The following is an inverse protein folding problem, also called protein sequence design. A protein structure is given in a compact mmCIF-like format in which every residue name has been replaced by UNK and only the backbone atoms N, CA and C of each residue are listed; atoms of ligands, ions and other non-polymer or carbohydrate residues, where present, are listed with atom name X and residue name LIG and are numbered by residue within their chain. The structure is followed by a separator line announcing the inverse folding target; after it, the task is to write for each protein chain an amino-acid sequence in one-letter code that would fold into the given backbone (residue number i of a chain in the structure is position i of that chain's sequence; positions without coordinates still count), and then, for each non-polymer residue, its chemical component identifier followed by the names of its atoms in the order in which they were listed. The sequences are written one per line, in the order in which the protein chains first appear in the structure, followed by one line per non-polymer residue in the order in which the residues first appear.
data_IF_676124203992
#
_entry.id   IF_676124203992
#
_cell.length_a   1.000
_cell.length_b   1.000
_cell.length_c   1.000
_cell.angle_alpha   90.00
_cell.angle_beta   90.00
_cell.angle_gamma   90.00
#
_symmetry.space_group_name_H-M   'P 1'
#
loop_
_entity.id
_entity.type
_entity.pdbx_description
1 polymer ?
#
# COMPACT_ATOMS: atom_id res chain seq x y z
N UNK A 1 19.26 -9.37 -27.75
CA UNK A 1 20.04 -8.58 -26.34
C UNK A 1 19.27 -7.27 -26.38
N UNK A 2 18.42 -6.64 -25.58
CA UNK A 2 17.47 -5.96 -25.15
C UNK A 2 16.52 -5.63 -24.51
N UNK A 3 16.30 -6.78 -23.49
CA UNK A 3 15.47 -6.84 -22.31
C UNK A 3 15.70 -6.33 -21.02
N UNK A 4 16.23 -6.17 -20.42
CA UNK A 4 16.28 -5.75 -18.85
C UNK A 4 16.28 -3.87 -18.88
N UNK A 5 16.41 -3.47 -20.15
CA UNK A 5 16.24 -2.01 -19.98
C UNK A 5 14.81 -1.24 -20.24
N UNK A 6 14.24 -2.18 -20.95
CA UNK A 6 12.98 -2.02 -21.48
C UNK A 6 11.94 -2.59 -20.24
N UNK A 7 12.44 -3.74 -19.40
CA UNK A 7 11.45 -3.99 -18.86
C UNK A 7 11.69 -3.04 -17.06
N UNK A 8 13.12 -2.66 -17.29
CA UNK A 8 12.79 -1.50 -15.84
C UNK A 8 12.02 -0.90 -16.08
N UNK A 9 12.53 0.20 -16.85
CA UNK A 9 11.59 1.44 -16.84
C UNK A 9 9.74 1.02 -17.39
N UNK A 10 9.21 -0.08 -17.72
CA UNK A 10 8.11 -0.35 -17.79
C UNK A 10 7.21 -0.96 -16.32
N UNK A 11 8.26 -1.32 -15.42
CA UNK A 11 8.07 -1.89 -13.92
C UNK A 11 7.63 -0.33 -13.15
N UNK A 12 8.65 0.67 -13.33
CA UNK A 12 8.53 2.02 -13.26
C UNK A 12 7.78 2.71 -13.48
N UNK A 13 7.11 2.74 -15.10
CA UNK A 13 5.93 3.10 -15.16
C UNK A 13 4.52 2.52 -14.62
N UNK A 14 4.35 1.57 -14.38
CA UNK A 14 3.53 0.47 -13.91
C UNK A 14 3.15 0.81 -11.85
N UNK A 15 4.49 0.86 -11.39
CA UNK A 15 4.42 1.71 -10.02
C UNK A 15 3.93 3.03 -10.16
N UNK A 16 4.64 4.09 -10.64
CA UNK A 16 4.12 5.40 -10.86
C UNK A 16 2.85 5.81 -11.02
N UNK A 17 1.72 4.96 -12.55
CA UNK A 17 0.40 4.72 -12.39
C UNK A 17 -0.32 4.37 -11.42
N UNK A 18 0.93 3.14 -10.62
CA UNK A 18 -0.27 2.84 -9.34
C UNK A 18 0.10 4.15 -8.34
N UNK A 19 0.65 4.51 -8.00
CA UNK A 19 1.37 5.74 -6.81
C UNK A 19 0.05 6.73 -7.11
N UNK A 20 -0.20 7.02 -8.59
CA UNK A 20 -1.06 8.22 -8.49
C UNK A 20 -2.54 7.73 -8.64
N UNK A 21 -2.74 6.57 -8.98
CA UNK A 21 -4.19 6.08 -8.85
C UNK A 21 -4.51 6.30 -7.56
N UNK A 22 -4.00 5.56 -6.20
CA UNK A 22 -3.70 5.23 -5.20
C UNK A 22 -3.83 6.85 -4.14
N UNK A 23 -3.06 7.60 -4.59
CA UNK A 23 -3.20 8.50 -4.24
C UNK A 23 -4.58 9.39 -4.09
N UNK A 24 -4.91 9.55 -5.82
CA UNK A 24 -6.52 10.14 -5.78
C UNK A 24 -7.46 9.05 -4.77
N UNK A 25 -6.86 7.69 -4.60
CA UNK A 25 -8.09 7.24 -4.17
C UNK A 25 -8.21 7.53 -2.57
N UNK A 26 -6.89 7.80 -1.93
CA UNK A 26 -6.42 8.17 -0.86
C UNK A 26 -7.27 9.15 -0.19
N UNK A 27 -7.41 10.25 -1.15
CA UNK A 27 -7.42 11.53 -1.17
C UNK A 27 -9.27 11.50 -1.29
N UNK A 28 -10.09 10.76 -1.75
CA UNK A 28 -11.63 10.40 -1.90
C UNK A 28 -12.09 9.60 -0.87
N UNK A 29 -10.97 9.06 -0.36
CA UNK A 29 -11.97 8.06 0.97
C UNK A 29 -12.53 8.73 1.68
N UNK A 30 -14.24 8.12 2.12
CA UNK A 30 -15.27 8.65 2.99
C UNK A 30 -14.67 8.09 4.25
N UNK A 31 -14.94 8.82 5.01
CA UNK A 31 -14.54 8.79 6.60
C UNK A 31 -15.02 7.20 7.11
N UNK A 32 -14.14 6.91 7.95
CA UNK A 32 -14.41 4.97 8.37
C UNK A 32 -14.09 4.07 7.46
N UNK A 33 -13.85 4.55 6.43
CA UNK A 33 -12.99 3.78 5.26
C UNK A 33 -12.41 2.95 5.40
N UNK A 34 -12.31 1.76 5.31
CA UNK A 34 -11.24 0.31 5.34
C UNK A 34 -10.53 0.23 3.87
N UNK A 35 -9.42 0.49 3.58
CA UNK A 35 -8.73 -0.31 2.03
C UNK A 35 -7.64 -1.20 2.45
N UNK A 36 -7.67 -2.22 1.85
CA UNK A 36 -7.07 -2.65 2.03
C UNK A 36 -6.20 -3.29 0.34
N UNK A 37 -5.58 -3.40 0.07
CA UNK A 37 -4.39 -3.69 -1.20
C UNK A 37 -3.21 -5.16 -0.94
N UNK A 38 -3.95 -6.00 -1.22
CA UNK A 38 -3.22 -7.60 -1.14
C UNK A 38 -2.83 -7.97 -2.77
N UNK A 39 -1.88 -9.01 -1.86
CA UNK A 39 -1.36 -9.96 -3.39
C UNK A 39 -0.81 -11.65 -2.48
N UNK A 40 -0.96 -12.80 -3.02
CA UNK A 40 -0.23 -13.82 -2.56
C UNK A 40 0.36 -13.77 -1.44
N UNK A 41 0.02 -14.40 -0.61
CA UNK A 41 1.80 -14.54 0.57
C UNK A 41 1.21 -13.77 1.80
N UNK A 42 0.28 -13.48 2.00
CA UNK A 42 -0.42 -12.76 3.30
C UNK A 42 0.44 -11.26 3.16
N UNK A 43 0.83 -10.78 2.04
CA UNK A 43 1.03 -9.14 1.84
C UNK A 43 0.30 -8.67 1.34
N UNK A 44 0.37 -7.68 2.18
CA UNK A 44 -0.59 -6.14 2.20
C UNK A 44 -0.33 -5.19 2.17
N UNK A 45 -0.95 -3.93 2.20
CA UNK A 45 -1.37 -3.01 2.73
C UNK A 45 -2.27 -1.99 3.02
N UNK A 46 -2.86 -2.05 3.95
CA UNK A 46 -3.98 -1.71 4.46
C UNK A 46 -3.85 0.27 4.91
N UNK A 47 -4.95 0.73 4.58
CA UNK A 47 -5.64 2.41 5.03
C UNK A 47 -6.37 2.35 5.84
N UNK A 48 -6.46 3.14 6.75
CA UNK A 48 -7.64 3.36 7.72
C UNK A 48 -7.81 4.68 7.30
N UNK A 49 -8.79 5.54 7.03
CA UNK A 49 -9.16 6.68 7.29
C UNK A 49 -10.18 6.92 8.21
N UNK A 50 -10.01 7.91 9.56
CA UNK A 50 -10.56 8.26 10.53
C UNK A 50 -10.90 9.81 10.30
N UNK A 51 -11.67 10.30 11.11
CA UNK A 51 -11.98 11.41 11.36
C UNK A 51 -11.01 12.86 11.44
N UNK A 52 -9.69 12.36 12.34
CA UNK A 52 -8.66 13.15 12.06
C UNK A 52 -7.35 12.81 11.03
N UNK A 53 -7.50 11.89 11.09
CA UNK A 53 -6.16 10.72 10.61
C UNK A 53 -6.22 9.92 9.56
N UNK A 54 -5.06 9.51 8.74
CA UNK A 54 -5.47 8.24 7.92
C UNK A 54 -4.19 7.32 8.26
N UNK A 55 -4.53 6.34 8.43
CA UNK A 55 -3.62 5.21 9.41
C UNK A 55 -3.03 4.34 8.01
N UNK A 56 -1.95 3.87 7.96
CA UNK A 56 -1.20 2.81 7.38
C UNK A 56 -0.83 1.37 7.66
N UNK A 57 -1.15 0.64 7.34
CA UNK A 57 -0.35 -0.54 7.72
C UNK A 57 0.21 -1.47 6.78
N UNK A 58 1.73 -1.78 6.58
CA UNK A 58 2.14 -2.88 5.96
C UNK A 58 2.53 -4.50 6.53
N UNK A 59 2.04 -5.32 5.96
CA UNK A 59 2.83 -6.41 6.64
C UNK A 59 4.26 -6.41 6.88
N UNK A 60 4.22 -7.05 8.21
CA UNK A 60 5.88 -7.50 8.75
C UNK A 60 5.81 -8.82 8.83
N UNK A 61 7.19 -9.25 9.30
CA UNK A 61 8.29 -10.54 8.80
C UNK A 61 7.11 -11.60 10.01
N UNK A 62 6.28 -11.10 10.87
CA UNK A 62 5.47 -12.30 11.28
C UNK A 62 4.30 -13.10 9.98
N UNK A 63 3.99 -12.42 9.59
CA UNK A 63 3.29 -13.07 8.21
C UNK A 63 3.59 -13.09 7.28
N UNK A 64 4.94 -13.23 7.18
CA UNK A 64 5.72 -13.55 5.77
C UNK A 64 6.28 -14.66 5.64
N UNK A 65 6.67 -15.57 4.85
CA UNK A 65 7.28 -16.79 4.57
C UNK A 65 8.78 -16.13 4.60
N UNK A 66 9.14 -15.46 3.85
CA UNK A 66 10.56 -15.03 4.04
C UNK A 66 10.60 -12.96 4.98
N UNK A 67 11.73 -13.05 5.41
CA UNK A 67 11.68 -12.12 6.21
C UNK A 67 11.55 -10.92 5.20
N UNK A 68 11.48 -9.21 5.39
CA UNK A 68 11.83 -8.21 4.72
C UNK A 68 13.51 -7.98 5.50
N UNK A 69 14.11 -7.94 4.05
CA UNK A 69 15.54 -8.03 4.05
C UNK A 69 16.23 -6.20 4.97
N UNK A 70 16.39 -6.34 5.83
CA UNK A 70 17.58 -5.29 6.62
C UNK A 70 17.82 -4.15 5.44
N UNK A 71 18.18 -3.72 4.30
CA UNK A 71 17.81 -3.01 3.33
C UNK A 71 16.56 -2.19 3.43
N UNK A 72 15.82 -2.99 3.24
CA UNK A 72 14.50 -2.86 2.61
C UNK A 72 13.53 -2.55 4.05
N UNK A 73 13.70 -3.14 5.41
CA UNK A 73 13.25 -2.24 6.69
C UNK A 73 14.00 -1.17 6.82
N UNK A 74 15.45 -1.09 6.47
CA UNK A 74 15.85 0.58 6.66
C UNK A 74 15.21 1.43 5.73
N UNK A 75 14.96 1.58 4.38
CA UNK A 75 14.22 2.02 3.39
C UNK A 75 12.89 2.20 4.10
N UNK A 76 12.09 1.54 5.00
CA UNK A 76 10.70 1.72 5.47
C UNK A 76 10.92 2.83 6.44
N UNK A 77 11.86 2.79 7.18
CA UNK A 77 12.03 3.83 8.44
C UNK A 77 12.43 5.41 7.57
N UNK A 78 13.36 5.06 6.89
CA UNK A 78 13.87 6.46 6.18
C UNK A 78 12.29 7.18 5.24
N UNK A 79 11.27 6.24 4.76
CA UNK A 79 10.13 6.69 4.33
C UNK A 79 9.20 6.89 5.27
N UNK A 80 9.47 6.82 6.96
CA UNK A 80 8.82 7.50 7.59
C UNK A 80 7.88 6.17 8.23
N UNK A 81 7.93 4.91 8.17
CA UNK A 81 7.32 3.65 8.61
C UNK A 81 7.72 3.64 10.27
N UNK A 82 7.05 3.15 10.88
CA UNK A 82 7.62 2.95 12.20
C UNK A 82 7.74 1.08 12.39
N UNK A 83 8.83 0.50 12.64
CA UNK A 83 8.70 -0.95 12.54
C UNK A 83 7.95 -1.75 13.51
N UNK A 84 7.58 -2.73 13.25
CA UNK A 84 6.68 -3.71 14.40
C UNK A 84 7.09 -3.47 15.60
N UNK A 85 6.77 -3.62 16.93
CA UNK A 85 7.25 -3.79 18.31
C UNK A 85 7.00 -5.12 19.02
N UNK A 86 7.66 -5.54 18.76
CA UNK A 86 8.47 -6.87 19.39
C UNK A 86 7.24 -7.83 20.28
N UNK A 87 6.84 -6.80 20.76
CA UNK A 87 6.05 -7.13 22.30
C UNK A 87 4.33 -6.86 22.47
N UNK A 88 3.39 -6.37 20.60
CA UNK A 88 2.63 -6.43 20.50
C UNK A 88 1.79 -7.65 19.51
N UNK A 89 0.16 -7.36 19.74
CA UNK A 89 -0.26 -8.81 19.08
C UNK A 89 -0.56 -8.27 17.39
N UNK A 90 0.31 -6.96 16.94
CA UNK A 90 -0.08 -6.68 15.51
C UNK A 90 1.28 -5.98 15.54
N UNK A 91 2.13 -6.59 14.29
CA UNK A 91 3.69 -7.10 14.03
C UNK A 91 3.53 -6.65 12.54
N UNK A 92 2.87 -5.37 12.48
CA UNK A 92 2.79 -4.83 10.99
C UNK A 92 3.56 -3.79 11.64
N UNK A 93 4.19 -3.18 10.20
CA UNK A 93 4.93 -1.60 10.00
C UNK A 93 3.64 -0.66 9.54
N UNK A 94 3.68 0.70 10.51
CA UNK A 94 2.59 1.94 10.51
C UNK A 94 3.31 2.91 10.14
N UNK A 95 2.75 3.86 9.36
CA UNK A 95 2.72 5.09 9.13
C UNK A 95 1.36 6.03 9.22
N UNK A 96 1.33 7.32 9.72
CA UNK A 96 -0.02 8.13 9.51
C UNK A 96 0.28 9.54 9.69
N UNK A 97 -0.75 9.91 9.20
CA UNK A 97 -1.15 11.28 8.57
C UNK A 97 -2.36 11.69 9.42
N UNK A 98 -1.96 13.31 9.91
CA UNK A 98 -3.26 13.92 10.34
C UNK A 98 -3.99 15.01 9.29
N UNK A 99 -5.42 14.97 9.44
CA UNK A 99 -5.93 15.94 8.68
C UNK A 99 -6.12 17.48 9.37
N UNK A 100 -5.33 18.59 8.62
CA UNK A 100 -5.83 18.32 6.68
C UNK A 100 -4.99 17.31 6.06
N UNK A 101 -4.49 16.65 5.29
CA UNK A 101 -3.47 16.27 4.47
C UNK A 101 -3.27 16.69 3.41
N UNK A 102 -2.54 17.56 3.02
CA UNK A 102 -2.24 18.06 1.51
C UNK A 102 -2.11 17.26 0.48
N UNK A 103 -2.10 17.37 -0.78
CA UNK A 103 -2.24 15.98 -2.30
C UNK A 103 -0.60 15.61 -1.62
N UNK A 104 0.22 16.60 -1.56
CA UNK A 104 1.38 16.17 -1.82
C UNK A 104 2.07 14.91 -0.61
N UNK A 105 1.40 15.26 0.59
CA UNK A 105 1.16 13.99 1.55
C UNK A 105 0.89 13.07 0.59
N UNK A 106 -0.54 12.96 0.47
CA UNK A 106 -1.28 11.46 -0.02
C UNK A 106 -0.15 11.13 -1.16
N UNK A 107 0.55 11.78 -1.82
CA UNK A 107 1.71 11.20 -2.90
C UNK A 107 2.45 10.87 -2.47
N UNK A 108 3.22 11.08 -1.62
CA UNK A 108 4.28 10.64 -0.49
C UNK A 108 3.51 9.37 0.36
N UNK A 109 2.93 9.48 1.18
CA UNK A 109 2.23 7.90 1.30
C UNK A 109 1.97 7.08 0.54
N UNK A 110 1.60 7.56 -1.00
CA UNK A 110 1.62 6.49 -1.79
C UNK A 110 2.24 5.64 -2.30
N UNK A 111 3.38 6.16 -2.69
CA UNK A 111 4.43 6.01 -2.97
C UNK A 111 5.84 5.26 -2.19
N UNK A 112 5.47 5.71 -0.28
CA UNK A 112 6.25 4.88 0.02
C UNK A 112 5.53 3.40 0.39
N UNK A 113 3.83 3.58 0.24
CA UNK A 113 3.41 2.03 0.13
C UNK A 113 3.73 0.90 -1.17
N UNK A 114 3.73 1.44 -2.14
CA UNK A 114 4.14 1.20 -3.48
C UNK A 114 5.65 0.44 -3.33
N UNK A 115 6.76 1.33 -2.47
CA UNK A 115 7.83 0.66 -2.52
C UNK A 115 7.90 -0.07 -1.63
N UNK A 116 7.21 -0.03 -0.10
CA UNK A 116 7.09 -1.67 1.18
C UNK A 116 6.61 -2.51 0.10
N UNK A 117 5.43 -2.46 -0.77
CA UNK A 117 5.19 -3.84 -1.56
C UNK A 117 6.50 -4.31 -2.70
N UNK A 118 6.60 -3.19 -3.39
CA UNK A 118 7.40 -3.72 -4.48
C UNK A 118 9.20 -4.37 -3.85
N UNK A 119 9.84 -3.24 -2.87
CA UNK A 119 11.00 -3.63 -1.92
C UNK A 119 11.11 -4.48 -1.03
N UNK A 120 9.75 -4.83 -0.17
CA UNK A 120 9.60 -5.18 1.00
C UNK A 120 9.25 -6.40 1.25
N UNK A 121 7.92 -6.09 0.67
CA UNK A 121 7.40 -8.02 -0.07
C UNK A 121 7.69 -8.61 -1.30
N UNK A 122 8.63 -7.82 -2.29
CA UNK A 122 8.96 -8.70 -3.48
C UNK A 122 7.60 -8.53 -4.38
N UNK A 123 6.83 -7.98 -4.55
CA UNK A 123 5.60 -7.63 -5.54
C UNK A 123 6.17 -7.03 -6.60
N UNK A 124 6.38 -8.18 -7.84
CA UNK A 124 6.84 -7.19 -9.10
C UNK A 124 6.41 -6.60 -9.90
N UNK A 125 5.25 -6.76 -9.85
CA UNK A 125 4.23 -5.96 -10.52
C UNK A 125 2.65 -5.49 -9.45
N UNK A 126 2.38 -4.32 -9.80
CA UNK A 126 1.04 -3.98 -9.40
C UNK A 126 -0.35 -4.57 -9.83
N UNK A 127 0.23 -5.92 -11.04
CA UNK A 127 -1.03 -6.28 -11.26
C UNK A 127 -1.07 -7.87 -10.83
N UNK A 128 0.08 -7.70 -9.96
CA UNK A 128 -0.13 -9.20 -8.94
C UNK A 128 -1.63 -8.31 -7.68
N UNK A 129 -1.69 -7.28 -7.87
CA UNK A 129 -2.49 -6.45 -6.56
C UNK A 129 -3.68 -6.46 -6.90
N UNK A 130 -4.85 -6.97 -5.87
CA UNK A 130 -6.34 -6.93 -5.14
C UNK A 130 -6.25 -5.63 -4.47
N UNK A 131 -7.56 -4.59 -4.65
CA UNK A 131 -7.85 -3.64 -3.88
C UNK A 131 -9.71 -4.65 -3.62
N UNK A 132 -9.76 -3.98 -2.38
CA UNK A 132 -11.03 -4.16 -1.82
C UNK A 132 -11.06 -2.83 -0.99
N UNK A 133 -11.83 -2.77 -0.83
CA UNK A 133 -12.25 -1.27 0.38
C UNK A 133 -14.07 -1.66 0.45
N UNK A 134 -14.29 -1.14 2.02
CA UNK A 134 -15.49 -0.72 2.26
C UNK A 134 -15.76 0.48 4.03
N UNK A 135 -16.56 0.58 4.01
CA UNK A 135 -17.21 1.85 4.74
C UNK A 135 -17.98 0.43 5.70
N UNK A 136 -18.03 0.88 7.32
CA UNK A 136 -18.95 0.48 7.80
C UNK A 136 -20.44 1.02 7.69
N UNK A 137 -20.66 1.63 6.91
CA UNK A 137 -22.18 2.73 6.93
C UNK A 137 -22.51 2.35 5.68
N UNK A 138 -21.93 2.12 4.47
CA UNK A 138 -22.22 2.15 2.74
C UNK A 138 -21.86 0.79 2.13
N UNK A 139 -20.97 -0.08 2.89
CA UNK A 139 -20.88 -1.23 2.34
C UNK A 139 -19.70 -0.74 1.43
N UNK A 140 -18.84 -1.80 -0.03
CA UNK A 140 -18.03 -2.09 -0.60
C UNK A 140 -17.82 -0.20 -1.41
N UNK A 141 -16.29 0.09 -1.16
CA UNK A 141 -16.21 1.30 -1.85
C UNK A 141 -16.03 1.20 -2.88
N UNK A 142 -16.16 2.34 -3.82
CA UNK A 142 -16.28 2.55 -5.64
C UNK A 142 -14.76 2.61 -5.42
N UNK A 143 -13.93 1.56 -5.85
CA UNK A 143 -12.55 1.09 -6.46
C UNK A 143 -11.83 1.84 -7.67
N UNK A 144 -13.12 2.25 -8.59
CA UNK A 144 -12.95 2.46 -9.80
C UNK A 144 -11.25 3.21 -10.31
N UNK A 145 -10.79 4.02 -9.65
CA UNK A 145 -9.82 4.91 -9.57
C UNK A 145 -8.17 4.29 -9.24
N UNK A 146 -8.54 3.12 -8.84
CA UNK A 146 -7.43 2.03 -8.98
C UNK A 146 -7.28 0.92 -10.01
N UNK A 147 -8.35 1.20 -10.75
CA UNK A 147 -8.19 0.64 -12.41
C UNK A 147 -7.71 -0.84 -12.09
N UNK A 148 -7.04 -1.51 -13.07
CA UNK A 148 -7.29 -3.01 -13.45
C UNK A 148 -6.99 -3.50 -11.97
N UNK A 149 -6.39 -3.78 -10.58
CA UNK A 149 -6.54 -3.86 -9.69
C UNK A 149 -7.96 -3.61 -8.60
N UNK A 150 -8.86 -3.10 -9.06
CA UNK A 150 -10.07 -2.57 -8.08
C UNK A 150 -11.13 -3.90 -8.39
N UNK A 151 -10.93 -4.89 -9.70
CA UNK A 151 -11.87 -5.80 -10.31
C UNK A 151 -11.53 -7.38 -10.45
N UNK A 152 -10.57 -7.68 -9.44
CA UNK A 152 -10.48 -9.15 -8.83
C UNK A 152 -10.14 -9.88 -7.52
N UNK A 153 -11.75 -9.02 -6.80
CA UNK A 153 -12.09 -9.87 -6.11
C UNK A 153 -13.06 -10.38 -6.38
N UNK A 154 -13.74 -11.96 -5.91
CA UNK A 154 -14.51 -13.12 -6.24
C UNK A 154 -14.32 -12.96 -7.62
N UNK A 155 -13.31 -14.45 -7.45
CA UNK A 155 -13.17 -15.14 -8.96
C UNK A 155 -12.51 -16.56 -7.81
#
# INVERSE_FOLDING_TARGET
MGTRGQDEALVTSDWDAFVQALARCLQELPSRATLVITAAGNRYVQFQQFDIKLSAELTGNYYLAEPIPEAAAQRLRELGWSAPVVRHEIENWRRSLLWPIPPSRLMELARSAAIGLHDALGIGSPNELRATGWTEASGDLDLSPLGAIARRGLG
#
